data_IF_503702818348
#
_entry.id   IF_503702818348
#
_cell.length_a   1.000
_cell.length_b   1.000
_cell.length_c   1.000
_cell.angle_alpha   90.00
_cell.angle_beta   90.00
_cell.angle_gamma   90.00
#
_symmetry.space_group_name_H-M   'P 1'
#
loop_
_entity.id
_entity.type
_entity.pdbx_description
1 polymer ?
#
# COMPACT_ATOMS: atom_id res chain seq x y z
N UNK A 1 -3.58 -2.25 -6.31
CA UNK A 1 -3.82 -0.86 -6.76
C UNK A 1 -5.92 -1.22 -6.71
N UNK A 2 -6.16 -0.17 -6.75
CA UNK A 2 -7.76 0.23 -6.75
C UNK A 2 -7.95 1.34 -7.13
N UNK A 3 -9.25 1.29 -8.21
CA UNK A 3 -9.84 3.00 -8.66
C UNK A 3 -10.93 3.18 -7.97
N UNK A 4 -11.50 4.25 -7.10
CA UNK A 4 -12.88 4.35 -6.71
C UNK A 4 -13.63 4.48 -7.59
N UNK A 5 -14.55 4.50 -7.37
CA UNK A 5 -16.20 4.66 -7.57
C UNK A 5 -16.04 6.02 -8.50
N UNK A 6 -16.47 6.62 -9.60
CA UNK A 6 -16.28 7.63 -9.91
C UNK A 6 -15.10 8.51 -10.62
N UNK A 7 -13.99 7.74 -10.25
CA UNK A 7 -13.06 8.31 -10.61
C UNK A 7 -13.04 8.59 -12.22
N UNK A 8 -12.45 10.01 -12.44
CA UNK A 8 -12.78 10.05 -13.88
C UNK A 8 -11.12 9.64 -14.98
N UNK A 9 -10.40 8.84 -14.04
CA UNK A 9 -8.94 8.65 -14.27
C UNK A 9 -9.10 7.99 -15.43
N UNK A 10 -7.88 8.05 -16.34
CA UNK A 10 -7.73 7.42 -18.04
C UNK A 10 -6.74 8.36 -18.88
N UNK A 11 -6.41 7.93 -19.78
CA UNK A 11 -4.91 8.21 -20.47
C UNK A 11 -4.63 9.86 -20.74
N UNK A 12 -5.99 10.38 -20.70
CA UNK A 12 -6.12 11.82 -20.78
C UNK A 12 -6.86 12.75 -19.82
N UNK A 13 -7.52 11.68 -18.93
CA UNK A 13 -7.90 12.64 -17.37
C UNK A 13 -7.66 12.24 -15.92
N UNK A 14 -6.77 13.44 -15.52
CA UNK A 14 -6.17 12.49 -14.25
C UNK A 14 -7.91 12.24 -13.17
N UNK A 15 -7.45 11.68 -12.28
CA UNK A 15 -8.31 11.09 -11.55
C UNK A 15 -7.79 10.61 -10.46
N UNK A 16 -8.84 9.78 -9.68
CA UNK A 16 -8.21 8.89 -8.04
C UNK A 16 -7.64 7.65 -8.51
N UNK A 17 -6.55 7.24 -8.30
CA UNK A 17 -5.97 5.72 -7.77
C UNK A 17 -5.36 5.49 -6.58
N UNK A 18 -5.87 4.39 -6.05
CA UNK A 18 -5.03 4.24 -4.85
C UNK A 18 -3.81 2.60 -4.92
N UNK A 19 -2.57 3.01 -4.60
CA UNK A 19 -1.45 1.69 -4.74
C UNK A 19 -0.75 1.84 -3.57
N UNK A 20 -0.25 0.43 -3.55
CA UNK A 20 0.55 0.16 -2.08
C UNK A 20 1.65 -0.49 -2.65
N UNK A 21 2.82 0.27 -2.53
CA UNK A 21 4.07 -0.39 -2.73
C UNK A 21 4.47 -1.01 -1.44
N UNK A 22 5.66 -2.40 -1.64
CA UNK A 22 5.82 -2.89 0.21
C UNK A 22 7.25 -3.00 -0.55
N UNK A 23 8.68 -2.84 -0.03
CA UNK A 23 9.57 -3.80 -0.44
C UNK A 23 10.72 -4.14 0.74
N UNK A 24 11.64 -4.71 0.98
CA UNK A 24 12.86 -4.34 2.17
C UNK A 24 13.28 -3.45 2.09
N UNK A 25 13.61 -3.15 3.31
CA UNK A 25 14.58 -2.32 4.36
C UNK A 25 15.93 -2.25 3.66
N UNK A 26 16.32 -3.66 2.84
CA UNK A 26 17.82 -3.65 2.31
C UNK A 26 17.96 -3.01 0.84
N UNK A 27 16.65 -1.97 0.63
CA UNK A 27 16.40 -1.56 -0.92
C UNK A 27 16.86 0.02 -0.45
N UNK A 28 18.07 0.67 -1.48
CA UNK A 28 18.12 2.43 -1.12
C UNK A 28 16.95 3.04 -1.28
N UNK A 29 15.68 2.34 -2.55
CA UNK A 29 14.85 3.14 -2.85
C UNK A 29 13.94 1.60 -3.98
N UNK A 30 12.71 1.62 -4.13
CA UNK A 30 11.94 1.32 -5.38
C UNK A 30 10.92 1.92 -5.58
N UNK A 31 11.10 1.79 -7.72
CA UNK A 31 9.98 2.94 -8.38
C UNK A 31 8.82 1.72 -8.78
N UNK A 32 7.55 2.36 -8.59
CA UNK A 32 6.44 1.76 -9.60
C UNK A 32 6.19 3.18 -10.48
N UNK A 33 6.02 2.41 -11.54
CA UNK A 33 5.94 3.67 -12.84
C UNK A 33 4.87 3.18 -13.66
N UNK A 34 3.44 3.91 -13.64
CA UNK A 34 2.22 3.51 -14.67
C UNK A 34 3.18 3.88 -16.36
N UNK A 35 3.13 3.12 -17.17
CA UNK A 35 4.09 3.06 -18.46
C UNK A 35 4.63 1.94 -18.74
N UNK A 36 4.86 1.77 -20.33
CA UNK A 36 5.25 0.63 -20.85
C UNK A 36 6.85 0.37 -20.05
N UNK A 37 7.73 1.82 -20.30
CA UNK A 37 9.09 1.95 -20.13
C UNK A 37 9.40 2.86 -19.29
N UNK A 38 10.43 3.19 -19.06
CA UNK A 38 10.65 4.78 -18.09
C UNK A 38 10.23 6.00 -18.86
N UNK A 39 10.88 6.29 -20.20
CA UNK A 39 10.42 7.08 -21.01
C UNK A 39 9.07 7.24 -20.77
N UNK A 40 8.42 8.44 -20.70
CA UNK A 40 7.27 8.88 -20.31
C UNK A 40 6.13 8.41 -19.58
N UNK A 41 6.75 7.46 -18.80
CA UNK A 41 6.10 7.02 -17.37
C UNK A 41 5.75 7.90 -16.71
N UNK A 42 4.74 7.76 -15.39
CA UNK A 42 4.46 8.30 -14.08
C UNK A 42 5.07 7.95 -13.30
N UNK A 43 6.26 8.11 -12.17
CA UNK A 43 6.65 6.93 -11.59
C UNK A 43 6.80 7.74 -10.22
N UNK A 44 6.86 6.47 -9.13
CA UNK A 44 6.73 6.89 -7.55
C UNK A 44 7.71 6.00 -7.39
N UNK A 45 8.49 6.56 -6.57
CA UNK A 45 9.81 5.85 -6.10
C UNK A 45 9.68 6.36 -4.59
N UNK A 46 9.75 5.23 -3.99
CA UNK A 46 9.61 4.77 -2.29
C UNK A 46 10.69 4.86 -2.03
N UNK A 47 11.10 5.22 -0.72
CA UNK A 47 12.46 5.09 0.21
C UNK A 47 12.15 5.72 1.45
N UNK A 48 13.11 4.81 2.40
CA UNK A 48 12.94 5.17 3.93
C UNK A 48 13.16 6.96 4.45
N UNK A 49 12.24 7.38 4.99
CA UNK A 49 13.02 8.78 5.38
C UNK A 49 13.29 8.86 6.82
N UNK A 50 14.39 8.06 7.59
CA UNK A 50 14.87 7.85 8.34
C UNK A 50 14.56 7.90 9.66
N UNK A 51 13.03 7.74 9.45
CA UNK A 51 12.26 8.36 11.19
C UNK A 51 10.89 7.38 11.72
N UNK A 52 11.37 6.19 10.73
CA UNK A 52 10.38 4.81 10.74
C UNK A 52 9.26 5.40 10.18
N UNK A 53 9.39 6.14 8.86
CA UNK A 53 8.10 5.90 7.89
C UNK A 53 9.11 6.20 6.29
N UNK A 54 8.23 6.42 5.21
CA UNK A 54 8.74 6.44 4.23
C UNK A 54 8.52 7.75 3.63
N UNK A 55 9.40 8.19 2.64
CA UNK A 55 8.94 9.27 1.56
C UNK A 55 8.61 8.50 0.13
N UNK A 56 7.51 9.01 -0.15
CA UNK A 56 7.08 8.91 -1.35
C UNK A 56 7.17 10.52 -2.77
N UNK A 57 7.84 9.57 -4.03
CA UNK A 57 8.23 10.88 -4.94
C UNK A 57 7.33 10.66 -6.12
N UNK A 58 7.29 11.15 -6.71
CA UNK A 58 6.48 11.71 -7.83
C UNK A 58 7.03 11.93 -8.78
N UNK A 59 7.64 11.34 -10.10
CA UNK A 59 8.59 11.93 -10.89
C UNK A 59 7.97 11.81 -12.02
N UNK A 60 8.31 12.58 -13.05
CA UNK A 60 8.33 12.28 -14.71
C UNK A 60 9.48 11.44 -15.13
N UNK A 61 9.01 10.48 -15.89
CA UNK A 61 10.20 9.62 -16.35
C UNK A 61 10.45 10.23 -17.65
N UNK A 62 10.14 11.19 -18.36
CA UNK A 62 10.59 12.27 -19.14
C UNK A 62 11.43 11.28 -20.49
N UNK A 63 12.63 11.55 -21.26
CA UNK A 63 12.90 10.74 -22.08
C UNK A 63 13.57 9.30 -21.54
N UNK A 64 13.33 8.71 -20.63
CA UNK A 64 14.40 7.93 -20.07
C UNK A 64 15.87 7.96 -19.60
N UNK A 65 16.28 6.62 -19.90
CA UNK A 65 17.81 6.52 -19.27
C UNK A 65 18.50 7.75 -19.05
N UNK A 66 17.95 8.51 -17.73
CA UNK A 66 18.03 9.73 -17.10
C UNK A 66 17.50 9.96 -15.61
N UNK A 67 17.87 9.91 -14.56
CA UNK A 67 16.93 9.83 -13.42
C UNK A 67 15.82 10.82 -13.82
N UNK A 68 14.48 10.64 -13.17
CA UNK A 68 13.48 10.91 -13.77
C UNK A 68 13.46 11.94 -12.03
N UNK A 69 12.93 13.33 -13.02
CA UNK A 69 12.62 14.34 -12.08
C UNK A 69 11.28 14.31 -11.08
N UNK A 70 11.38 15.16 -9.83
CA UNK A 70 10.23 15.36 -8.97
C UNK A 70 9.34 16.02 -9.92
N UNK A 71 8.00 16.05 -9.99
CA UNK A 71 6.96 16.47 -10.67
C UNK A 71 5.98 17.06 -9.66
N UNK A 72 6.27 18.54 -9.26
CA UNK A 72 5.78 19.32 -8.50
C UNK A 72 3.96 18.95 -8.88
N UNK A 73 3.32 18.95 -10.27
CA UNK A 73 2.20 19.01 -10.55
C UNK A 73 1.40 17.64 -9.94
N UNK A 74 2.65 16.39 -10.42
CA UNK A 74 1.74 15.27 -10.06
C UNK A 74 1.64 15.08 -8.18
N UNK A 75 3.08 15.73 -7.71
CA UNK A 75 2.94 15.35 -6.11
C UNK A 75 2.06 16.39 -5.43
N UNK A 76 1.47 17.33 -6.08
CA UNK A 76 0.12 17.91 -5.50
C UNK A 76 -1.30 17.43 -5.43
N UNK A 77 -1.22 15.55 -5.91
CA UNK A 77 -2.20 14.84 -5.60
C UNK A 77 -1.91 13.78 -5.28
N UNK A 78 -0.52 13.33 -4.98
CA UNK A 78 0.10 12.84 -4.53
C UNK A 78 0.35 12.75 -2.56
N UNK A 79 -0.41 11.66 -1.96
CA UNK A 79 -0.37 11.31 -0.69
C UNK A 79 -0.62 10.25 0.03
N UNK A 80 0.71 10.29 0.96
CA UNK A 80 0.69 9.12 1.60
C UNK A 80 -0.40 8.70 2.69
N UNK A 81 -0.65 7.71 2.76
CA UNK A 81 -2.02 7.22 3.69
C UNK A 81 -1.89 6.64 4.61
N UNK A 82 -2.70 6.32 5.69
CA UNK A 82 -2.43 5.49 7.06
C UNK A 82 -1.97 3.90 6.66
N UNK A 83 -1.27 3.46 7.49
CA UNK A 83 -0.47 1.92 7.43
C UNK A 83 0.47 1.85 6.24
N UNK A 84 1.16 3.21 5.82
CA UNK A 84 2.26 3.59 5.45
C UNK A 84 3.02 3.50 6.75
N UNK A 85 4.95 3.51 6.28
CA UNK A 85 5.78 3.27 7.20
C UNK A 85 7.07 2.03 7.36
N UNK A 86 7.97 2.20 7.75
CA UNK A 86 8.41 0.91 8.31
C UNK A 86 8.11 0.06 9.64
N UNK A 87 8.18 -1.33 9.26
CA UNK A 87 7.59 -2.16 10.19
C UNK A 87 9.08 -3.41 9.81
N UNK A 88 9.66 -3.26 10.84
CA UNK A 88 10.83 -4.12 10.54
C UNK A 88 11.81 -4.24 9.68
N UNK A 89 11.71 -5.32 8.62
CA UNK A 89 12.75 -5.27 7.66
C UNK A 89 11.53 -4.83 6.10
N UNK A 90 10.28 -4.44 6.68
CA UNK A 90 9.45 -3.77 5.35
C UNK A 90 9.16 -2.51 5.33
N UNK A 91 9.39 -1.78 4.27
CA UNK A 91 9.29 -0.50 4.15
C UNK A 91 7.51 -0.07 3.08
N UNK A 92 6.28 -0.22 3.61
CA UNK A 92 4.93 0.26 2.99
C UNK A 92 5.06 1.88 2.45
N UNK A 93 4.41 2.09 1.10
CA UNK A 93 4.00 3.36 0.77
C UNK A 93 2.46 2.90 0.79
N UNK A 94 1.56 3.23 1.35
CA UNK A 94 -0.36 3.33 0.68
C UNK A 94 -0.36 4.38 -0.06
N UNK A 95 -0.83 4.68 -1.01
CA UNK A 95 -0.74 6.00 -1.61
C UNK A 95 -2.24 6.38 -2.77
N UNK A 96 -2.71 7.25 -1.77
CA UNK A 96 -3.97 7.76 -2.94
C UNK A 96 -3.52 9.00 -3.96
N UNK A 97 -3.37 8.88 -4.97
CA UNK A 97 -3.18 9.90 -6.31
C UNK A 97 -4.55 10.18 -6.74
N UNK A 98 -4.95 11.36 -7.11
CA UNK A 98 -5.99 12.37 -7.61
C UNK A 98 -5.18 12.99 -8.71
N UNK A 99 -4.38 13.56 -9.13
CA UNK A 99 -3.64 14.23 -10.45
C UNK A 99 -2.89 13.29 -11.37
N UNK A 100 -2.88 11.82 -11.25
CA UNK A 100 -2.73 10.45 -12.01
C UNK A 100 -3.51 10.20 -13.23
N UNK A 101 -2.64 10.19 -14.32
CA UNK A 101 -3.21 8.87 -15.34
C UNK A 101 -3.05 7.76 -15.79
N UNK A 102 -3.50 7.12 -16.41
CA UNK A 102 -3.20 5.98 -16.91
C UNK A 102 -2.69 5.97 -18.21
N UNK A 103 -1.51 4.78 -18.54
CA UNK A 103 -1.29 4.24 -19.70
C UNK A 103 -1.94 3.63 -21.07
N UNK A 104 -3.05 3.40 -19.94
CA UNK A 104 -4.63 3.07 -21.08
C UNK A 104 -5.80 2.68 -20.31
N UNK A 105 -6.82 2.99 -20.35
CA UNK A 105 -8.51 2.52 -19.94
C UNK A 105 -8.27 1.98 -18.77
N UNK A 106 -9.01 3.09 -17.76
CA UNK A 106 -9.11 2.14 -16.28
C UNK A 106 -9.87 0.72 -16.23
N UNK A 107 -10.77 0.54 -17.41
CA UNK A 107 -11.14 -1.34 -17.64
C UNK A 107 -9.85 -1.49 -18.57
N UNK A 108 -8.96 -1.59 -19.08
CA UNK A 108 -8.09 -2.42 -19.65
C UNK A 108 -8.02 -3.74 -18.66
N UNK A 109 -7.70 -5.00 -19.59
CA UNK A 109 -7.29 -6.64 -18.70
C UNK A 109 -5.53 -5.99 -18.79
N UNK A 110 -5.01 -5.04 -19.53
CA UNK A 110 -3.73 -5.11 -19.43
C UNK A 110 -3.13 -4.12 -19.69
N UNK A 111 -3.35 -3.30 -18.61
CA UNK A 111 -3.03 -1.54 -18.36
C UNK A 111 -1.17 -2.21 -18.37
N UNK A 112 -0.10 -1.22 -18.95
CA UNK A 112 1.50 -1.05 -18.98
C UNK A 112 1.61 -0.49 -17.95
N UNK A 113 2.72 -1.46 -16.89
CA UNK A 113 3.34 -0.83 -15.82
C UNK A 113 4.83 -1.26 -15.24
N UNK A 114 5.53 -0.25 -14.69
CA UNK A 114 7.35 -0.89 -15.09
C UNK A 114 7.54 -0.82 -13.69
N UNK A 115 8.55 -1.82 -13.10
CA UNK A 115 8.88 -1.51 -11.72
C UNK A 115 10.30 -1.41 -11.74
N UNK A 116 11.03 -0.52 -10.83
CA UNK A 116 12.59 -0.92 -10.78
C UNK A 116 13.04 -0.90 -9.21
N UNK A 117 14.25 -1.44 -8.77
CA UNK A 117 14.97 -1.00 -7.69
C UNK A 117 16.18 -0.85 -7.39
N UNK A 118 16.52 -0.40 -6.37
CA UNK A 118 18.13 -0.43 -6.04
C UNK A 118 18.56 -0.90 -4.65
N UNK A 119 19.07 -2.21 -4.74
CA UNK A 119 19.52 -2.06 -3.29
C UNK A 119 20.88 -1.50 -2.72
N UNK A 120 21.02 -1.10 -1.43
CA UNK A 120 21.77 -0.33 -0.98
C UNK A 120 21.29 -0.16 0.27
N UNK A 121 22.44 1.30 0.98
CA UNK A 121 21.91 1.67 2.38
C UNK A 121 20.64 3.14 1.95
N UNK A 122 20.12 3.15 2.85
CA UNK A 122 18.59 3.61 2.49
C UNK A 122 19.13 4.86 2.90
N UNK A 123 18.45 5.92 1.89
CA UNK A 123 18.88 7.24 1.95
C UNK A 123 18.26 8.30 2.99
N UNK A 124 17.32 7.56 3.63
CA UNK A 124 16.90 8.12 5.35
C UNK A 124 16.96 9.66 5.14
N UNK A 125 15.93 10.06 4.16
CA UNK A 125 15.85 11.60 3.99
C UNK A 125 14.02 11.84 3.70
N UNK A 126 13.55 12.85 4.17
CA UNK A 126 12.24 13.15 3.75
C UNK A 126 11.73 14.49 2.21
N UNK A 127 13.33 14.63 1.80
CA UNK A 127 13.27 15.12 0.69
C UNK A 127 12.39 14.33 -0.52
N UNK A 128 11.22 14.92 -0.91
CA UNK A 128 10.68 14.33 -2.09
C UNK A 128 11.88 14.56 -3.54
N UNK A 129 12.68 15.49 -3.64
CA UNK A 129 13.59 15.67 -5.06
C UNK A 129 15.07 14.83 -4.25
N UNK A 130 15.22 14.09 -3.66
CA UNK A 130 16.54 13.70 -3.34
C UNK A 130 16.57 12.93 -4.83
N UNK A 131 18.33 13.23 -5.16
CA UNK A 131 19.05 12.08 -5.74
C UNK A 131 18.57 10.46 -5.83
N UNK A 132 18.29 10.00 -6.67
CA UNK A 132 18.79 8.74 -6.69
C UNK A 132 19.84 7.75 -7.59
N UNK A 133 20.04 7.02 -6.95
CA UNK A 133 21.45 6.19 -8.09
C UNK A 133 20.45 5.51 -9.01
N UNK A 134 20.70 4.75 -10.44
CA UNK A 134 20.35 4.03 -11.20
C UNK A 134 20.25 2.42 -10.46
N UNK A 135 18.96 1.86 -10.75
CA UNK A 135 18.85 0.40 -10.79
C UNK A 135 19.92 -0.34 -11.63
N UNK A 136 20.39 -1.33 -10.60
CA UNK A 136 20.93 -2.50 -11.79
C UNK A 136 20.61 -2.86 -12.79
N UNK A 137 21.08 -3.56 -13.61
CA UNK A 137 20.93 -3.89 -14.89
C UNK A 137 19.78 -4.98 -14.72
N UNK A 138 19.19 -6.04 -13.92
CA UNK A 138 18.47 -6.82 -14.03
C UNK A 138 17.78 -6.48 -12.62
N UNK A 139 17.74 -5.12 -12.16
CA UNK A 139 16.86 -4.62 -11.03
C UNK A 139 15.75 -4.15 -11.51
N UNK A 140 14.94 -4.19 -12.89
CA UNK A 140 13.94 -3.82 -13.20
C UNK A 140 13.14 -4.84 -13.57
N UNK A 141 11.49 -4.53 -13.99
CA UNK A 141 10.28 -5.16 -14.45
C UNK A 141 9.08 -4.51 -15.51
N UNK A 142 9.13 -5.09 -16.61
CA UNK A 142 7.94 -4.49 -17.02
C UNK A 142 6.95 -5.62 -17.02
N UNK A 143 5.55 -5.05 -16.76
CA UNK A 143 4.21 -6.15 -16.27
C UNK A 143 3.22 -5.30 -17.20
N UNK A 144 1.91 -6.40 -16.52
CA UNK A 144 0.76 -5.59 -16.80
C UNK A 144 -0.31 -6.05 -15.78
N UNK A 145 -1.33 -4.75 -15.46
CA UNK A 145 -2.27 -5.27 -14.54
C UNK A 145 -3.26 -4.99 -15.12
N UNK A 146 -3.95 -6.23 -14.56
CA UNK A 146 -5.83 -6.18 -15.34
C UNK A 146 -6.61 -5.51 -14.24
N UNK A 147 -6.68 -4.05 -15.00
CA UNK A 147 -7.74 -2.95 -14.13
C UNK A 147 -9.22 -3.18 -14.47
N UNK A 148 -9.62 -3.69 -15.22
CA UNK A 148 -10.79 -4.51 -15.37
C UNK A 148 -11.06 -5.04 -13.59
N UNK A 149 -10.21 -5.71 -12.83
CA UNK A 149 -10.06 -6.31 -11.73
C UNK A 149 -9.94 -5.25 -10.40
N UNK A 150 -9.35 -3.90 -10.85
CA UNK A 150 -9.25 -2.96 -10.03
C UNK A 150 -9.65 -2.06 -9.27
N UNK A 151 -11.70 -2.20 -10.08
CA UNK A 151 -12.87 -1.09 -8.88
C UNK A 151 -12.68 -1.09 -7.70
N UNK A 152 -12.95 0.02 -6.95
CA UNK A 152 -13.37 -0.05 -5.17
C UNK A 152 -14.71 -0.30 -5.40
N UNK A 153 -15.46 -0.11 -4.35
CA UNK A 153 -17.23 -0.09 -3.96
C UNK A 153 -17.25 1.00 -3.38
N UNK A 154 -15.60 2.35 -2.40
CA UNK A 154 -15.84 3.32 -1.93
C UNK A 154 -14.06 4.08 -2.21
N UNK A 155 -14.71 5.86 -2.80
CA UNK A 155 -13.66 6.67 -2.82
C UNK A 155 -13.24 6.83 -1.24
N UNK A 156 -12.30 5.68 -0.56
CA UNK A 156 -11.57 5.56 0.91
C UNK A 156 -10.45 4.44 0.81
N UNK A 157 -9.26 5.04 1.50
CA UNK A 157 -8.36 4.32 2.07
C UNK A 157 -9.09 2.79 1.82
N UNK A 158 -8.25 1.77 0.94
CA UNK A 158 -8.69 0.61 1.26
C UNK A 158 -7.25 -0.86 1.84
N UNK A 159 -6.29 0.04 2.40
CA UNK A 159 -5.61 -0.47 3.28
C UNK A 159 -5.48 -0.96 4.90
N UNK A 160 -6.84 0.11 4.94
CA UNK A 160 -6.84 0.04 6.55
C UNK A 160 -8.77 -0.87 6.35
N UNK A 161 -8.61 -1.55 7.32
CA UNK A 161 -10.14 -2.48 7.28
C UNK A 161 -10.72 -1.28 8.40
N UNK A 162 -11.62 -0.67 7.58
CA UNK A 162 -12.86 0.02 9.22
C UNK A 162 -13.03 -1.07 9.81
N UNK A 163 -12.75 -0.76 11.22
CA UNK A 163 -13.88 -1.90 11.74
C UNK A 163 -15.11 -1.85 11.96
N UNK A 164 -15.83 -1.64 11.04
CA UNK A 164 -17.01 -1.82 10.82
C UNK A 164 -17.46 -2.75 10.48
N UNK A 165 -17.15 -4.12 10.68
CA UNK A 165 -17.89 -5.42 10.91
C UNK A 165 -17.74 -6.40 11.34
N UNK A 166 -17.73 -6.17 12.75
CA UNK A 166 -17.14 -6.98 13.65
C UNK A 166 -18.92 -6.91 14.54
N UNK A 167 -19.68 -7.64 14.03
CA UNK A 167 -20.78 -7.89 14.57
C UNK A 167 -21.48 -9.72 13.75
N UNK A 168 -20.57 -10.10 14.06
CA UNK A 168 -20.84 -11.54 14.25
C UNK A 168 -21.54 -12.00 15.39
N UNK A 169 -22.84 -12.27 15.66
CA UNK A 169 -23.89 -12.62 16.70
C UNK A 169 -23.14 -13.93 17.50
N UNK A 170 -22.85 -13.64 18.41
CA UNK A 170 -23.17 -14.68 19.16
C UNK A 170 -24.40 -15.08 19.60
N UNK A 171 -24.79 -16.54 19.70
CA UNK A 171 -25.87 -16.76 20.02
C UNK A 171 -25.78 -17.25 21.67
N UNK A 172 -26.27 -16.05 22.69
CA UNK A 172 -26.35 -16.33 23.99
C UNK A 172 -27.69 -17.69 24.25
N UNK A 173 -27.26 -19.12 24.41
CA UNK A 173 -28.48 -19.88 24.72
C UNK A 173 -28.77 -19.49 26.11
N UNK A 174 -29.75 -19.15 26.67
CA UNK A 174 -30.06 -18.94 28.08
C UNK A 174 -31.02 -20.23 28.14
N UNK A 175 -30.68 -20.95 29.47
CA UNK A 175 -30.97 -22.15 30.50
C UNK A 175 -30.58 -21.44 31.56
N UNK A 176 -32.57 -21.18 32.05
CA UNK A 176 -32.83 -20.58 33.85
C UNK A 176 -31.52 -21.16 35.20
N UNK A 177 -31.33 -20.59 36.03
CA UNK A 177 -31.24 -20.48 37.30
C UNK A 177 -32.46 -21.20 38.27
N UNK A 178 -32.15 -22.87 38.81
CA UNK A 178 -32.85 -23.26 39.79
C UNK A 178 -31.66 -23.47 40.79
N UNK A 179 -31.24 -22.79 41.43
CA UNK A 179 -30.63 -23.83 43.01
C UNK A 179 -30.91 -23.44 44.02
N UNK A 180 -31.87 -24.63 44.53
CA UNK A 180 -32.37 -24.63 45.80
C UNK A 180 -31.57 -25.39 46.69
N UNK A 181 -31.48 -25.11 48.07
CA UNK A 181 -30.61 -25.47 48.99
C UNK A 181 -31.33 -27.34 49.55
N UNK A 182 -30.26 -27.99 49.69
CA UNK A 182 -30.02 -28.76 50.74
C UNK A 182 -28.63 -29.75 51.01
N UNK A 183 -28.29 -30.08 51.95
CA UNK A 183 -28.04 -31.50 52.36
C UNK A 183 -26.52 -31.23 52.21
N UNK A 184 -25.92 -31.49 53.81
CA UNK A 184 -24.75 -31.80 54.42
C UNK A 184 -24.47 -33.41 54.38
N UNK A 185 -23.43 -33.85 53.99
CA UNK A 185 -22.60 -34.87 54.74
C UNK A 185 -21.49 -34.63 54.16
N UNK A 186 -20.18 -34.24 54.35
CA UNK A 186 -19.40 -35.75 55.97
C UNK A 186 -18.61 -36.88 55.10
N UNK A 187 -17.41 -36.94 55.48
CA UNK A 187 -16.37 -37.94 55.57
C UNK A 187 -15.42 -38.53 53.85
N UNK A 188 -13.94 -38.01 54.36
CA UNK A 188 -13.18 -38.67 53.65
C UNK A 188 -11.73 -38.28 53.97
N UNK A 189 -11.36 -38.30 54.83
CA UNK A 189 -10.21 -39.39 55.33
C UNK A 189 -8.83 -39.10 54.21
N UNK A 190 -7.56 -39.81 55.21
CA UNK A 190 -6.41 -39.57 54.75
C UNK A 190 -5.37 -39.35 53.88
N UNK A 191 -4.52 -38.03 54.36
CA UNK A 191 -3.29 -38.15 54.21
C UNK A 191 -2.56 -37.70 55.49
N UNK A 192 -1.65 -38.79 55.77
CA UNK A 192 -0.23 -38.33 56.58
C UNK A 192 0.99 -39.37 56.22
N UNK A 193 2.23 -38.15 56.16
CA UNK A 193 3.76 -38.37 56.17
C UNK A 193 4.16 -39.58 55.08
#
# INVERSE_FOLDING_TARGET
VGIPPNSPISTSSPGGIYFSLSAPTSYQWIGLGIGKQMAGATIFVMYADGNGNVTISGRDGGQGHVEPELDSALMAGVTLLEGSGVNGSVMTANVHCTTCTLSSTSTSASSPWIAAWRSGTALNTNAAGTEIDQHGSDDYRQFTLDLSKASLSTDSNPFVVSSSSATASSPASASSSSASSSGSDDSSDTTES
#
